data_IF_295536564713
#
_entry.id   IF_295536564713
#
_cell.length_a   1.000
_cell.length_b   1.000
_cell.length_c   1.000
_cell.angle_alpha   90.00
_cell.angle_beta   90.00
_cell.angle_gamma   90.00
#
_symmetry.space_group_name_H-M   'P 1'
#
loop_
_entity.id
_entity.type
_entity.pdbx_description
1 polymer ?
#
# COMPACT_ATOMS: atom_id res chain seq x y z
N UNK A 1 25.99 22.12 -1.16
CA UNK A 1 25.37 20.91 -1.89
C UNK A 1 24.22 20.83 -1.07
N UNK A 2 22.66 20.86 -1.67
CA UNK A 2 21.59 20.44 -0.91
C UNK A 2 20.98 19.10 -1.08
N UNK A 3 20.95 17.88 -0.16
CA UNK A 3 21.03 16.60 -0.40
C UNK A 3 19.24 16.51 -0.18
N UNK A 4 18.75 15.90 -1.48
CA UNK A 4 16.92 16.11 -1.37
C UNK A 4 17.17 14.23 -2.01
N UNK A 5 16.11 13.82 -1.32
CA UNK A 5 15.58 12.27 -1.70
C UNK A 5 14.21 12.48 -2.53
N UNK A 6 14.21 11.43 -3.64
CA UNK A 6 13.04 11.00 -4.27
C UNK A 6 12.80 9.97 -4.62
N UNK A 7 11.08 9.60 -4.82
CA UNK A 7 11.06 8.07 -4.85
C UNK A 7 10.15 7.97 -6.07
N UNK A 8 11.21 6.37 -6.72
CA UNK A 8 10.14 6.26 -8.10
C UNK A 8 9.77 5.27 -7.42
N UNK A 9 8.29 5.62 -7.16
CA UNK A 9 7.23 4.79 -6.74
C UNK A 9 6.02 3.65 -7.65
N UNK A 10 6.34 2.87 -6.94
CA UNK A 10 5.33 1.52 -8.06
C UNK A 10 3.96 1.03 -7.76
N UNK A 11 2.83 0.97 -8.49
CA UNK A 11 1.84 0.28 -7.81
C UNK A 11 1.70 -0.87 -8.34
N UNK A 12 0.75 -1.89 -8.04
CA UNK A 12 0.37 -3.25 -8.27
C UNK A 12 0.73 -3.58 -9.58
N UNK A 13 0.13 -2.71 -10.38
CA UNK A 13 0.55 -2.90 -11.66
C UNK A 13 1.86 -2.73 -12.64
N UNK A 14 2.51 -2.53 -11.34
CA UNK A 14 4.27 -1.83 -11.44
C UNK A 14 4.11 -0.42 -12.61
N UNK A 15 3.26 0.33 -12.85
CA UNK A 15 3.48 1.73 -13.17
C UNK A 15 3.62 2.75 -12.10
N UNK A 16 4.75 3.66 -12.85
CA UNK A 16 5.76 4.66 -12.04
C UNK A 16 4.88 5.37 -11.55
N UNK A 17 4.69 6.20 -10.40
CA UNK A 17 3.84 7.41 -9.59
C UNK A 17 5.24 8.80 -10.38
N UNK A 18 4.49 9.84 -11.07
CA UNK A 18 5.04 10.94 -11.36
C UNK A 18 4.22 12.09 -11.11
N UNK A 19 4.69 13.17 -10.63
CA UNK A 19 3.84 14.43 -9.83
C UNK A 19 4.38 15.86 -11.00
N UNK A 20 3.32 16.69 -11.24
CA UNK A 20 3.58 17.61 -11.63
C UNK A 20 3.97 18.99 -10.48
N UNK A 21 4.54 19.69 -10.73
CA UNK A 21 4.88 20.82 -10.06
C UNK A 21 4.53 22.29 -10.18
N UNK A 22 4.46 22.59 -8.90
CA UNK A 22 3.08 23.90 -8.72
C UNK A 22 4.19 25.02 -9.62
N UNK A 23 3.14 25.99 -10.34
CA UNK A 23 3.01 27.47 -11.05
C UNK A 23 4.28 28.17 -10.35
N UNK A 24 4.55 27.93 -8.64
CA UNK A 24 5.48 29.14 -8.09
C UNK A 24 6.58 28.19 -7.34
N UNK A 25 7.04 27.00 -8.42
CA UNK A 25 8.13 26.41 -7.82
C UNK A 25 9.10 26.66 -8.83
N UNK A 26 10.57 26.50 -8.95
CA UNK A 26 11.66 26.17 -9.43
C UNK A 26 10.79 24.73 -10.63
N UNK A 27 11.44 25.30 -11.90
CA UNK A 27 10.85 24.63 -13.06
C UNK A 27 9.62 24.34 -12.74
N UNK A 28 8.73 25.32 -13.37
CA UNK A 28 7.29 25.28 -13.00
C UNK A 28 6.97 24.11 -13.66
N UNK A 29 5.78 23.43 -13.76
CA UNK A 29 4.49 22.34 -14.77
C UNK A 29 5.76 21.28 -14.86
N UNK A 30 6.98 21.23 -14.50
CA UNK A 30 8.06 19.98 -15.40
C UNK A 30 7.54 18.81 -14.42
N UNK A 31 7.55 17.55 -14.56
CA UNK A 31 7.20 16.16 -13.81
C UNK A 31 8.53 16.11 -13.12
N UNK A 32 8.32 15.61 -11.84
CA UNK A 32 9.25 14.95 -11.01
C UNK A 32 9.00 13.49 -10.12
N UNK A 33 9.85 12.68 -9.66
CA UNK A 33 9.46 11.67 -8.72
C UNK A 33 8.92 12.63 -7.46
N UNK A 34 8.05 11.91 -6.35
CA UNK A 34 7.83 12.98 -5.01
C UNK A 34 9.32 12.76 -4.35
N UNK A 35 9.11 13.56 -3.48
CA UNK A 35 10.54 13.53 -2.63
C UNK A 35 10.31 15.06 -1.86
N UNK A 36 11.69 15.27 -1.05
CA UNK A 36 12.07 16.58 -0.54
C UNK A 36 13.62 16.17 0.15
N UNK A 37 13.87 17.88 1.03
CA UNK A 37 15.25 18.17 1.68
C UNK A 37 15.52 17.16 2.75
N UNK A 38 16.36 16.56 2.93
CA UNK A 38 16.85 15.55 4.06
C UNK A 38 16.83 17.28 5.35
N UNK A 39 16.04 16.44 6.37
CA UNK A 39 16.16 17.72 7.40
C UNK A 39 17.15 17.26 8.53
N UNK A 40 17.61 17.99 9.62
CA UNK A 40 18.47 17.56 10.74
C UNK A 40 18.20 16.73 11.58
N UNK A 41 18.88 15.31 11.37
CA UNK A 41 18.70 14.40 12.35
C UNK A 41 17.99 13.26 11.84
N UNK A 42 17.35 13.18 10.34
CA UNK A 42 16.82 12.19 10.22
C UNK A 42 17.70 11.43 8.91
N UNK A 43 17.57 10.11 8.47
CA UNK A 43 17.79 9.78 7.77
C UNK A 43 17.32 9.99 6.26
N UNK A 44 18.28 9.27 4.99
CA UNK A 44 17.77 9.59 3.92
C UNK A 44 16.14 8.69 3.36
N UNK A 45 16.22 7.37 4.23
CA UNK A 45 15.07 6.63 4.53
C UNK A 45 13.74 7.47 5.25
N UNK A 46 13.89 7.74 6.28
CA UNK A 46 13.57 8.51 6.91
C UNK A 46 12.76 9.73 6.47
N UNK A 47 13.72 10.66 5.66
CA UNK A 47 13.24 11.52 5.13
C UNK A 47 12.20 11.16 3.65
N UNK A 48 12.44 9.74 2.95
CA UNK A 48 11.65 10.00 1.46
C UNK A 48 10.35 9.24 2.15
N UNK A 49 10.30 8.79 3.33
CA UNK A 49 8.74 7.94 3.95
C UNK A 49 8.26 9.37 4.47
N UNK A 50 8.53 10.59 5.03
CA UNK A 50 7.87 11.66 5.64
C UNK A 50 7.59 12.35 4.25
N UNK A 51 8.39 12.72 3.37
CA UNK A 51 8.15 13.44 2.53
C UNK A 51 6.73 13.09 1.22
N UNK A 52 6.91 12.08 1.03
CA UNK A 52 5.80 11.15 0.13
C UNK A 52 4.21 11.16 1.24
N UNK A 53 4.66 10.41 2.39
CA UNK A 53 3.37 10.77 3.31
C UNK A 53 2.50 12.14 3.67
N UNK A 54 4.06 13.46 3.51
CA UNK A 54 3.53 15.00 3.62
C UNK A 54 2.50 15.26 1.94
N UNK A 55 3.49 15.15 1.05
CA UNK A 55 3.29 15.26 -0.24
C UNK A 55 1.87 14.91 -0.67
N UNK A 56 1.78 13.17 -0.78
CA UNK A 56 0.78 12.44 -1.16
C UNK A 56 -0.24 11.55 -0.63
N UNK A 57 0.05 11.63 0.42
CA UNK A 57 -0.48 11.04 1.94
C UNK A 57 -0.64 9.60 1.55
N UNK A 58 0.34 9.10 1.03
CA UNK A 58 0.22 7.46 0.68
C UNK A 58 1.65 6.69 1.43
N UNK A 59 1.37 5.99 1.58
CA UNK A 59 2.44 5.01 2.22
C UNK A 59 2.97 4.27 1.40
N UNK A 60 4.26 4.13 1.38
CA UNK A 60 5.57 3.36 0.54
C UNK A 60 6.49 2.49 1.54
N UNK A 61 7.10 1.73 0.52
CA UNK A 61 7.99 0.86 1.47
C UNK A 61 9.28 0.69 0.24
N UNK A 62 10.21 1.28 1.14
CA UNK A 62 11.47 1.42 0.17
C UNK A 62 12.44 -0.55 -0.16
N UNK A 63 12.15 -0.84 -1.47
CA UNK A 63 12.35 -1.61 -1.90
C UNK A 63 14.21 -1.92 -2.01
N UNK A 64 14.89 -0.80 -2.69
CA UNK A 64 16.41 -0.35 -2.55
C UNK A 64 16.79 1.44 -3.32
N UNK A 65 17.79 1.60 -3.18
CA UNK A 65 18.31 2.45 -3.44
C UNK A 65 18.74 2.61 -5.04
N UNK A 66 18.95 3.33 -5.49
CA UNK A 66 19.32 4.12 -6.98
C UNK A 66 20.70 4.39 -6.82
N UNK A 67 21.47 4.77 -7.92
CA UNK A 67 22.97 5.56 -8.13
C UNK A 67 22.09 7.00 -7.84
N UNK A 68 23.04 7.58 -6.86
CA UNK A 68 22.90 8.75 -6.37
C UNK A 68 23.15 9.87 -7.74
N UNK A 69 22.34 10.80 -8.07
CA UNK A 69 22.51 12.20 -8.57
C UNK A 69 22.98 13.71 -8.38
N UNK A 70 24.18 13.96 -8.68
CA UNK A 70 24.58 15.55 -8.65
C UNK A 70 24.62 15.76 -9.63
N UNK A 71 23.52 17.29 -9.48
CA UNK A 71 23.06 18.10 -10.46
C UNK A 71 23.43 19.46 -10.65
N UNK A 72 23.83 20.26 -11.14
CA UNK A 72 24.37 21.68 -11.04
C UNK A 72 23.18 22.77 -12.01
N UNK A 73 22.53 23.21 -11.48
CA UNK A 73 21.77 23.86 -12.21
C UNK A 73 21.96 25.40 -12.32
N UNK A 74 23.19 25.58 -11.87
CA UNK A 74 24.26 26.86 -12.32
C UNK A 74 23.59 27.82 -10.76
N UNK A 75 22.94 27.96 -10.23
CA UNK A 75 22.14 28.74 -9.03
C UNK A 75 22.05 27.99 -8.22
N UNK A 76 22.09 26.79 -8.07
CA UNK A 76 22.31 25.56 -6.75
C UNK A 76 22.84 24.57 -7.60
N UNK A 77 23.23 23.54 -6.15
CA UNK A 77 23.52 22.35 -6.50
C UNK A 77 22.90 21.71 -5.80
N UNK A 78 22.43 19.98 -6.29
CA UNK A 78 21.57 19.22 -5.51
C UNK A 78 22.55 18.17 -5.70
N UNK A 79 22.35 16.62 -4.58
CA UNK A 79 22.45 16.05 -4.71
C UNK A 79 21.22 14.76 -4.46
N UNK A 80 20.64 14.36 -5.38
CA UNK A 80 19.53 13.69 -5.75
C UNK A 80 19.72 12.11 -4.92
N UNK A 81 18.83 11.56 -4.04
CA UNK A 81 19.09 10.30 -3.64
C UNK A 81 18.18 9.21 -3.39
N UNK A 82 18.00 8.69 -4.95
CA UNK A 82 16.71 8.00 -5.20
C UNK A 82 16.47 6.82 -4.92
N UNK A 83 14.96 6.31 -4.68
CA UNK A 83 14.81 5.20 -4.17
C UNK A 83 13.88 4.57 -5.28
N UNK A 84 14.18 3.31 -4.66
CA UNK A 84 12.84 2.54 -5.83
C UNK A 84 11.78 1.97 -4.61
N UNK A 85 10.37 2.07 -4.76
CA UNK A 85 9.26 1.95 -3.87
C UNK A 85 8.60 1.50 -3.99
N UNK A 86 7.90 0.55 -3.51
CA UNK A 86 6.28 -0.11 -3.90
C UNK A 86 5.15 0.97 -2.45
N UNK A 87 3.86 0.85 -3.65
CA UNK A 87 2.77 1.24 -2.48
C UNK A 87 1.63 0.54 -3.15
N UNK A 88 0.51 0.11 -1.91
CA UNK A 88 -0.81 -0.36 -2.54
C UNK A 88 -1.60 0.70 -2.00
N UNK A 89 -1.17 1.85 -2.46
CA UNK A 89 -2.23 3.36 -2.11
C UNK A 89 -2.03 3.45 -3.81
N UNK A 90 -3.07 3.56 -4.41
CA UNK A 90 -3.72 4.22 -6.01
C UNK A 90 -4.05 5.67 -5.98
N UNK A 91 -4.46 5.84 -5.05
CA UNK A 91 -4.76 7.21 -5.18
C UNK A 91 -4.06 8.22 -4.46
N UNK A 92 -3.08 9.15 -4.41
CA UNK A 92 -2.58 10.07 -4.35
C UNK A 92 -3.24 11.26 -3.92
N UNK A 93 -2.99 11.86 -2.54
CA UNK A 93 -3.54 13.13 -2.13
C UNK A 93 -3.12 14.17 -2.24
N UNK A 94 -2.83 15.04 -3.23
CA UNK A 94 -1.64 15.84 -3.55
C UNK A 94 -1.34 17.03 -2.48
N UNK A 95 -1.08 17.89 -1.68
CA UNK A 95 -0.82 18.74 -1.00
C UNK A 95 0.17 20.35 -1.57
N UNK A 96 1.04 19.76 -2.55
CA UNK A 96 1.87 21.05 -3.35
C UNK A 96 2.16 20.52 -4.80
N UNK A 97 1.44 19.33 -5.21
CA UNK A 97 2.08 19.46 -6.41
C UNK A 97 0.32 20.05 -7.35
N UNK A 98 0.38 19.67 -8.96
CA UNK A 98 -0.84 20.04 -9.40
C UNK A 98 -1.76 18.64 -9.78
N UNK A 99 -0.71 17.98 -10.14
CA UNK A 99 -1.37 16.78 -11.05
C UNK A 99 -0.43 15.58 -10.53
N UNK A 100 -1.08 14.53 -10.90
CA UNK A 100 -0.55 12.69 -10.54
C UNK A 100 -0.61 12.19 -11.95
N UNK A 101 0.09 11.08 -12.47
CA UNK A 101 0.49 10.26 -13.49
C UNK A 101 1.05 8.69 -13.00
N UNK A 102 0.09 7.80 -12.87
CA UNK A 102 0.55 6.46 -12.91
C UNK A 102 1.22 6.11 -14.83
N UNK A 103 1.86 5.71 -14.76
CA UNK A 103 2.82 5.54 -16.05
C UNK A 103 3.24 4.39 -16.13
N UNK A 104 3.13 3.25 -17.37
CA UNK A 104 3.92 2.74 -17.36
C UNK A 104 5.58 2.50 -17.40
N UNK A 105 6.75 1.76 -17.52
CA UNK A 105 7.83 2.49 -17.18
C UNK A 105 8.45 2.89 -18.78
N UNK A 106 7.83 2.21 -19.59
CA UNK A 106 7.90 2.34 -21.23
C UNK A 106 7.68 3.86 -21.58
N UNK A 107 6.62 4.41 -20.52
CA UNK A 107 6.33 5.73 -21.23
C UNK A 107 7.33 7.04 -20.55
N UNK A 108 8.45 6.67 -19.39
CA UNK A 108 9.04 7.75 -18.39
C UNK A 108 9.65 8.73 -19.46
N UNK A 109 10.41 7.87 -20.65
CA UNK A 109 10.98 8.58 -21.33
C UNK A 109 10.65 9.24 -21.86
N UNK A 110 9.06 9.48 -22.33
CA UNK A 110 8.35 10.31 -22.91
C UNK A 110 7.88 12.14 -22.03
N UNK A 111 7.77 11.86 -20.54
CA UNK A 111 7.91 12.66 -19.42
C UNK A 111 8.63 13.58 -19.60
N UNK A 112 8.04 15.18 -20.23
CA UNK A 112 9.09 16.45 -19.61
C UNK A 112 9.36 16.45 -17.84
N UNK A 113 10.46 15.72 -17.32
CA UNK A 113 10.82 15.97 -16.34
C UNK A 113 11.67 16.87 -15.83
N UNK A 114 12.29 17.49 -14.76
CA UNK A 114 13.20 18.17 -14.50
C UNK A 114 14.23 17.21 -14.97
N UNK A 115 15.45 18.14 -14.69
CA UNK A 115 16.47 17.71 -15.61
C UNK A 115 17.20 16.70 -14.86
N UNK A 116 17.59 16.85 -13.21
CA UNK A 116 17.70 16.06 -12.62
C UNK A 116 17.07 14.61 -12.22
N UNK A 117 15.51 14.72 -12.27
CA UNK A 117 15.08 13.40 -12.70
C UNK A 117 14.66 12.37 -13.73
N UNK A 118 15.49 13.24 -15.39
CA UNK A 118 16.14 12.37 -16.35
C UNK A 118 17.00 11.35 -16.10
N UNK A 119 17.56 11.96 -15.63
CA UNK A 119 18.94 11.04 -14.74
C UNK A 119 18.48 9.64 -14.11
N UNK A 120 17.28 10.22 -12.91
CA UNK A 120 16.65 9.25 -11.83
C UNK A 120 15.78 8.43 -13.39
N UNK A 121 15.16 8.84 -13.58
CA UNK A 121 14.32 7.52 -14.95
C UNK A 121 15.26 6.71 -15.39
N UNK A 122 16.24 7.04 -16.04
CA UNK A 122 17.10 6.85 -16.93
C UNK A 122 17.65 5.26 -16.13
N UNK A 123 18.28 5.68 -14.50
CA UNK A 123 18.68 4.69 -13.78
C UNK A 123 17.68 3.48 -13.52
N UNK A 124 16.69 4.38 -13.18
CA UNK A 124 15.38 3.04 -12.77
C UNK A 124 15.13 1.97 -14.09
N UNK A 125 14.92 2.79 -15.66
CA UNK A 125 14.94 1.73 -16.39
C UNK A 125 16.43 0.78 -16.57
N UNK A 126 17.51 1.21 -16.49
CA UNK A 126 18.74 0.46 -16.55
C UNK A 126 18.17 -0.53 -15.37
N UNK A 127 18.05 -0.15 -14.35
CA UNK A 127 17.57 -1.42 -13.45
C UNK A 127 16.77 -2.36 -13.61
N UNK A 128 15.36 -2.01 -14.00
CA UNK A 128 14.76 -3.00 -14.83
C UNK A 128 14.79 -3.94 -15.66
N UNK A 129 16.13 -3.19 -16.97
CA UNK A 129 15.93 -4.04 -17.71
C UNK A 129 17.07 -5.07 -17.36
N UNK A 130 18.25 -4.88 -16.69
CA UNK A 130 19.06 -5.97 -15.70
C UNK A 130 18.80 -7.06 -15.45
N UNK A 131 17.21 -6.63 -14.69
CA UNK A 131 16.80 -7.95 -14.07
C UNK A 131 16.01 -8.65 -15.00
N UNK A 132 15.77 -8.26 -15.66
CA UNK A 132 14.61 -8.74 -17.15
C UNK A 132 15.49 -9.45 -17.92
N UNK A 133 16.84 -8.77 -17.99
CA UNK A 133 18.00 -9.99 -18.32
C UNK A 133 17.90 -11.97 -18.09
N UNK A 134 17.95 -12.76 -18.96
CA UNK A 134 17.65 -13.80 -18.34
C UNK A 134 19.20 -14.36 -17.84
N UNK A 135 19.73 -13.44 -18.28
CA UNK A 135 21.67 -14.16 -17.57
C UNK A 135 21.69 -13.59 -16.03
N UNK A 136 20.81 -12.46 -16.01
CA UNK A 136 21.29 -11.78 -14.61
C UNK A 136 20.04 -12.59 -13.32
N UNK A 137 20.32 -14.10 -12.85
CA UNK A 137 19.97 -14.57 -11.61
C UNK A 137 18.47 -14.16 -11.71
N UNK A 138 17.47 -15.37 -12.57
CA UNK A 138 16.64 -15.39 -12.50
C UNK A 138 16.13 -16.40 -11.07
N UNK A 139 14.54 -15.54 -10.45
CA UNK A 139 14.33 -16.66 -9.35
C UNK A 139 14.91 -18.04 -9.63
N UNK A 140 14.85 -19.08 -9.10
CA UNK A 140 14.95 -20.36 -9.07
C UNK A 140 13.87 -20.79 -10.10
N UNK A 141 14.12 -21.29 -11.15
CA UNK A 141 12.59 -21.80 -12.18
C UNK A 141 11.90 -22.79 -11.73
N UNK A 142 12.48 -23.13 -10.18
CA UNK A 142 11.72 -24.62 -9.92
C UNK A 142 11.14 -23.94 -8.50
N UNK A 143 10.00 -23.51 -7.56
CA UNK A 143 9.78 -23.63 -6.63
C UNK A 143 9.79 -24.06 -5.37
N UNK A 144 10.09 -25.70 -5.85
CA UNK A 144 10.44 -27.11 -5.26
C UNK A 144 11.34 -26.96 -4.29
N UNK A 145 12.20 -26.34 -4.67
CA UNK A 145 13.15 -26.09 -3.29
C UNK A 145 13.64 -25.38 -1.74
N UNK A 146 12.46 -24.57 -2.20
CA UNK A 146 12.25 -23.63 -0.67
C UNK A 146 12.42 -24.76 0.68
N UNK A 147 13.46 -25.19 1.24
CA UNK A 147 13.33 -26.57 1.99
C UNK A 147 13.82 -25.75 3.39
N UNK A 148 14.99 -24.31 3.23
CA UNK A 148 15.02 -24.09 4.30
C UNK A 148 14.62 -22.33 4.62
N UNK A 149 14.46 -22.15 5.99
CA UNK A 149 13.40 -21.02 6.57
C UNK A 149 14.32 -19.89 6.10
N UNK A 150 15.49 -19.76 6.94
CA UNK A 150 16.69 -19.04 6.02
C UNK A 150 16.55 -18.21 4.68
N UNK A 151 16.42 -18.74 3.64
CA UNK A 151 16.25 -18.64 2.31
C UNK A 151 15.07 -18.38 2.03
N UNK A 152 14.08 -18.51 2.38
CA UNK A 152 12.74 -18.03 2.10
C UNK A 152 12.44 -16.23 3.11
N UNK A 153 12.84 -16.66 4.40
CA UNK A 153 13.32 -14.95 4.80
C UNK A 153 13.93 -13.82 3.96
N UNK A 154 15.49 -14.83 3.43
CA UNK A 154 16.00 -14.08 2.49
C UNK A 154 15.40 -13.53 1.06
N UNK A 155 14.64 -14.09 0.60
CA UNK A 155 14.04 -14.04 -0.59
C UNK A 155 13.02 -13.18 -0.60
N UNK A 156 12.06 -13.40 0.88
CA UNK A 156 10.99 -12.14 0.77
C UNK A 156 11.24 -10.86 1.33
N UNK A 157 12.58 -10.78 2.28
CA UNK A 157 13.39 -9.64 2.56
C UNK A 157 14.19 -8.73 1.04
N UNK A 158 14.41 -9.83 0.42
CA UNK A 158 15.18 -8.97 -1.28
C UNK A 158 14.16 -9.27 -2.14
N UNK A 159 12.71 -9.55 -1.92
CA UNK A 159 11.48 -8.70 -3.28
C UNK A 159 11.97 -7.60 -3.47
N UNK A 160 11.94 -7.76 -5.16
CA UNK A 160 12.34 -6.33 -5.78
C UNK A 160 10.83 -6.05 -6.16
N UNK A 161 9.68 -6.46 -6.41
CA UNK A 161 8.26 -6.15 -6.87
C UNK A 161 7.11 -7.14 -7.05
N UNK A 162 6.33 -6.79 -7.66
CA UNK A 162 5.12 -7.71 -8.07
C UNK A 162 5.72 -9.18 -8.17
N UNK A 163 6.42 -9.29 -9.60
CA UNK A 163 6.20 -10.46 -10.26
C UNK A 163 7.24 -11.89 -9.12
N UNK A 164 7.74 -10.92 -8.22
CA UNK A 164 8.68 -12.01 -7.17
C UNK A 164 7.21 -11.91 -6.14
N UNK A 165 6.66 -11.40 -5.46
CA UNK A 165 5.39 -11.92 -4.61
C UNK A 165 4.52 -12.47 -5.23
N UNK A 166 3.89 -12.90 -6.64
CA UNK A 166 3.15 -13.54 -7.66
C UNK A 166 3.80 -14.78 -7.43
N UNK A 167 4.87 -15.01 -7.71
CA UNK A 167 5.60 -16.29 -7.87
C UNK A 167 5.73 -16.92 -6.01
N UNK A 168 5.93 -16.40 -5.29
CA UNK A 168 5.78 -16.40 -3.85
C UNK A 168 4.61 -16.89 -3.49
N UNK A 169 3.73 -16.69 -3.68
CA UNK A 169 2.55 -16.27 -3.30
C UNK A 169 2.08 -17.61 -3.95
N UNK A 170 2.23 -18.40 -5.48
CA UNK A 170 1.91 -19.44 -5.93
C UNK A 170 2.71 -20.51 -5.25
N UNK A 171 4.07 -20.16 -4.87
CA UNK A 171 4.80 -21.67 -4.05
C UNK A 171 3.93 -21.22 -2.79
N UNK A 172 3.66 -20.52 -2.33
CA UNK A 172 2.29 -20.48 -0.87
C UNK A 172 1.16 -21.19 -1.09
N UNK A 173 0.62 -21.42 -1.88
CA UNK A 173 -0.52 -22.04 -2.46
C UNK A 173 -0.30 -23.28 -2.86
N UNK A 174 0.83 -24.09 -3.41
CA UNK A 174 1.38 -25.49 -3.26
C UNK A 174 1.98 -26.12 -2.42
N UNK A 175 2.58 -25.06 -1.22
CA UNK A 175 3.09 -25.92 -0.19
C UNK A 175 2.85 -24.94 0.77
N UNK A 176 1.93 -25.34 2.07
CA UNK A 176 1.51 -25.28 2.94
C UNK A 176 2.29 -24.31 4.55
N UNK A 177 4.06 -25.20 3.71
CA UNK A 177 5.15 -24.47 4.95
C UNK A 177 5.73 -23.14 4.66
N UNK A 178 5.35 -22.62 3.11
CA UNK A 178 5.72 -21.27 2.80
C UNK A 178 4.49 -20.52 3.40
N UNK A 179 3.22 -21.21 3.20
CA UNK A 179 2.17 -20.13 3.47
C UNK A 179 2.22 -19.75 5.03
N UNK A 180 2.30 -20.85 5.92
CA UNK A 180 2.74 -21.10 7.14
C UNK A 180 3.73 -19.54 8.00
N UNK A 181 4.40 -19.43 7.05
CA UNK A 181 5.88 -18.96 6.94
C UNK A 181 5.52 -17.83 6.81
N UNK A 182 5.32 -17.02 5.80
CA UNK A 182 4.50 -15.80 5.08
C UNK A 182 4.22 -15.48 6.04
N UNK A 183 2.65 -16.11 6.98
CA UNK A 183 2.36 -15.63 8.00
C UNK A 183 2.67 -15.58 9.44
N UNK A 184 3.96 -15.95 9.41
CA UNK A 184 4.43 -15.86 11.00
C UNK A 184 5.27 -14.71 10.23
N UNK A 185 5.68 -14.30 9.19
CA UNK A 185 7.01 -12.97 9.04
C UNK A 185 5.58 -11.59 8.37
N UNK A 186 4.69 -12.38 8.65
CA UNK A 186 3.72 -10.57 8.79
C UNK A 186 3.34 -9.96 9.94
N UNK A 187 4.01 -11.29 11.11
CA UNK A 187 3.38 -10.35 11.97
C UNK A 187 4.45 -10.37 12.77
N UNK A 188 6.09 -10.16 11.90
CA UNK A 188 7.16 -9.58 12.66
C UNK A 188 7.29 -8.14 12.76
N UNK A 189 8.32 -8.20 13.99
CA UNK A 189 8.38 -6.70 14.49
C UNK A 189 9.56 -6.11 13.58
N UNK A 190 10.00 -6.58 12.24
CA UNK A 190 10.74 -6.68 11.33
C UNK A 190 9.80 -5.83 10.11
N UNK A 191 9.79 -4.54 9.93
CA UNK A 191 8.49 -3.37 9.19
C UNK A 191 8.77 -3.91 7.79
N UNK A 192 9.82 -4.13 7.14
CA UNK A 192 10.39 -4.27 5.87
C UNK A 192 9.89 -5.96 5.52
N UNK A 193 10.25 -7.10 6.74
CA UNK A 193 9.64 -8.04 6.08
C UNK A 193 8.28 -8.05 6.31
N UNK A 194 7.36 -8.17 7.64
CA UNK A 194 6.18 -8.04 8.09
C UNK A 194 5.13 -7.20 6.82
N UNK A 195 5.70 -6.53 6.05
CA UNK A 195 4.70 -5.48 5.33
C UNK A 195 5.04 -6.76 4.03
N UNK A 196 6.32 -7.11 3.56
CA UNK A 196 6.52 -7.89 2.24
C UNK A 196 5.79 -9.07 2.22
N UNK A 197 5.72 -10.00 3.60
CA UNK A 197 5.59 -10.94 3.62
C UNK A 197 3.60 -10.81 3.34
N UNK A 198 2.84 -9.60 4.38
CA UNK A 198 1.34 -9.49 4.14
C UNK A 198 0.78 -9.07 2.93
N UNK A 199 1.66 -8.42 2.52
CA UNK A 199 1.51 -8.17 0.85
C UNK A 199 1.81 -9.15 -0.26
N UNK A 200 2.75 -10.39 0.27
CA UNK A 200 2.40 -11.64 -0.48
C UNK A 200 1.85 -12.21 -0.36
N UNK A 201 0.66 -12.65 1.19
CA UNK A 201 -0.41 -13.04 1.00
C UNK A 201 -1.55 -12.25 1.11
N UNK A 202 -1.85 -11.07 0.35
CA UNK A 202 -2.88 -10.41 -0.41
C UNK A 202 -2.89 -11.05 -1.30
N UNK A 203 -1.52 -10.87 -2.52
CA UNK A 203 -1.50 -11.99 -3.54
C UNK A 203 -2.26 -13.31 -3.73
N UNK A 204 -1.94 -14.04 -2.51
CA UNK A 204 -3.02 -15.13 -1.88
C UNK A 204 -4.60 -15.06 -2.22
N UNK A 205 -4.84 -14.27 -1.08
CA UNK A 205 -6.04 -13.52 -0.77
C UNK A 205 -6.61 -12.96 -2.08
N UNK A 206 -6.29 -12.79 -3.16
CA UNK A 206 -6.90 -12.14 -3.92
C UNK A 206 -7.70 -13.28 -4.93
N UNK A 207 -7.12 -14.55 -5.26
CA UNK A 207 -7.27 -15.87 -5.61
C UNK A 207 -7.99 -17.08 -5.09
N UNK A 208 -7.40 -16.51 -3.61
CA UNK A 208 -8.14 -18.21 -2.87
C UNK A 208 -8.41 -17.13 -1.53
N UNK A 209 -9.16 -16.49 -1.44
CA UNK A 209 -9.72 -15.73 -0.29
C UNK A 209 -9.95 -16.68 0.85
N UNK A 210 -10.68 -18.05 0.45
CA UNK A 210 -10.88 -19.27 1.44
C UNK A 210 -9.46 -19.99 2.07
N UNK A 211 -8.47 -19.72 1.87
CA UNK A 211 -7.69 -20.12 2.03
C UNK A 211 -7.06 -19.56 3.84
N UNK A 212 -7.87 -17.97 3.76
CA UNK A 212 -7.70 -17.43 5.10
C UNK A 212 -8.76 -17.42 6.13
N UNK A 213 -9.72 -18.54 6.02
CA UNK A 213 -10.66 -18.94 6.65
C UNK A 213 -10.31 -18.98 8.09
N UNK A 214 -9.30 -20.24 8.32
CA UNK A 214 -8.73 -20.80 9.34
C UNK A 214 -8.28 -19.49 10.11
N UNK A 215 -7.21 -18.36 9.49
CA UNK A 215 -6.29 -17.56 10.38
C UNK A 215 -7.63 -16.10 10.19
N UNK A 216 -8.59 -15.74 9.62
CA UNK A 216 -9.44 -14.64 9.91
C UNK A 216 -9.08 -14.10 11.56
N UNK A 217 -9.11 -15.09 12.28
CA UNK A 217 -9.79 -14.76 14.11
C UNK A 217 -7.92 -14.50 14.40
N UNK A 218 -7.53 -14.59 13.81
CA UNK A 218 -5.54 -14.84 14.35
C UNK A 218 -5.04 -12.90 14.07
N UNK A 219 -5.92 -13.04 12.67
CA UNK A 219 -5.75 -11.87 12.31
C UNK A 219 -6.33 -10.22 12.72
N UNK A 220 -7.79 -10.80 13.04
CA UNK A 220 -8.07 -9.79 14.06
C UNK A 220 -7.69 -9.72 15.16
N UNK A 221 -7.43 -10.58 16.27
CA UNK A 221 -6.46 -10.46 17.16
C UNK A 221 -5.28 -10.06 17.26
N UNK A 222 -4.47 -9.73 16.25
CA UNK A 222 -3.62 -9.02 15.97
C UNK A 222 -3.44 -7.48 15.47
N UNK A 223 -4.69 -6.89 14.61
CA UNK A 223 -4.47 -5.66 14.28
C UNK A 223 -4.11 -4.43 15.39
N UNK A 224 -4.61 -4.70 17.05
CA UNK A 224 -4.71 -3.44 17.62
C UNK A 224 -3.03 -3.76 18.12
N UNK A 225 -2.18 -4.70 17.69
CA UNK A 225 -0.79 -4.51 17.92
C UNK A 225 0.23 -4.10 16.77
N UNK A 226 -0.23 -4.13 15.33
CA UNK A 226 0.23 -3.76 14.35
C UNK A 226 0.52 -2.24 14.82
N UNK A 227 2.20 -1.90 14.38
CA UNK A 227 2.68 -0.93 14.56
C UNK A 227 3.38 -0.24 12.58
N UNK A 228 2.92 -0.99 12.03
CA UNK A 228 3.04 -0.85 10.60
C UNK A 228 1.51 -0.56 9.78
N UNK A 229 1.64 0.48 9.23
CA UNK A 229 0.41 0.76 8.51
C UNK A 229 0.14 -0.07 7.31
N UNK A 230 1.41 -0.24 6.99
CA UNK A 230 1.17 -1.06 5.31
C UNK A 230 0.73 -2.47 5.37
N UNK A 231 1.24 -3.33 6.56
CA UNK A 231 1.21 -4.79 7.42
C UNK A 231 -0.73 -4.59 7.54
N UNK A 232 -1.18 -3.57 8.72
CA UNK A 232 -2.49 -3.39 8.67
C UNK A 232 -3.50 -3.28 7.59
N UNK A 233 -3.05 -2.29 6.47
CA UNK A 233 -4.06 -2.45 4.96
C UNK A 233 -4.14 -3.78 4.39
N UNK A 234 -2.78 -4.71 4.09
CA UNK A 234 -2.92 -5.74 3.47
C UNK A 234 -4.01 -7.44 4.40
N UNK A 235 -3.72 -6.86 5.92
CA UNK A 235 -4.66 -7.32 6.57
C UNK A 235 -5.89 -6.60 7.01
N UNK A 236 -6.32 -5.87 6.28
CA UNK A 236 -8.01 -5.29 6.12
C UNK A 236 -8.39 -5.59 4.66
N UNK A 237 -7.38 -5.34 4.03
CA UNK A 237 -7.50 -6.29 2.99
C UNK A 237 -8.33 -7.59 2.60
N UNK A 238 -7.41 -8.38 3.24
CA UNK A 238 -7.56 -9.96 3.61
C UNK A 238 -9.38 -9.73 4.69
N UNK A 239 -9.28 -9.19 5.38
CA UNK A 239 -10.31 -9.12 6.22
C UNK A 239 -12.45 -8.82 5.14
N UNK A 240 -11.39 -7.76 4.36
CA UNK A 240 -12.32 -6.95 3.11
C UNK A 240 -13.03 -8.48 2.38
N UNK A 241 -11.96 -8.89 2.04
CA UNK A 241 -12.32 -9.92 0.92
C UNK A 241 -12.84 -11.42 1.73
N UNK A 242 -12.54 -12.07 2.86
CA UNK A 242 -12.74 -12.97 3.60
C UNK A 242 -14.20 -13.14 4.14
N UNK A 243 -14.60 -13.92 4.55
CA UNK A 243 -16.13 -14.74 4.76
C UNK A 243 -16.51 -14.52 6.32
N UNK A 244 -16.56 -12.90 7.25
CA UNK A 244 -16.80 -12.70 8.33
C UNK A 244 -17.66 -13.60 9.26
N UNK A 245 -18.90 -14.34 8.41
CA UNK A 245 -19.30 -15.48 9.48
C UNK A 245 -18.20 -16.60 9.36
N UNK A 246 -16.82 -16.80 9.46
CA UNK A 246 -16.12 -17.75 10.07
C UNK A 246 -15.78 -17.77 11.02
N UNK A 247 -15.86 -16.37 11.47
CA UNK A 247 -15.00 -15.88 12.97
C UNK A 247 -16.12 -15.97 14.15
N UNK A 248 -15.89 -15.95 15.66
CA UNK A 248 -17.10 -16.22 16.17
C UNK A 248 -17.55 -14.33 16.71
N UNK A 249 -18.65 -14.54 17.64
CA UNK A 249 -19.01 -13.05 17.72
C UNK A 249 -18.21 -12.38 18.65
N UNK A 250 -17.27 -12.69 19.56
CA UNK A 250 -16.23 -11.89 20.01
C UNK A 250 -15.17 -11.02 19.14
N UNK A 251 -14.84 -12.03 17.98
CA UNK A 251 -13.90 -11.25 17.21
C UNK A 251 -14.67 -10.64 16.40
N UNK A 252 -16.14 -10.75 15.68
CA UNK A 252 -17.00 -9.91 15.04
C UNK A 252 -17.01 -8.25 15.61
N UNK A 253 -17.04 -8.32 17.18
CA UNK A 253 -17.02 -7.00 17.98
C UNK A 253 -15.90 -6.37 18.01
N UNK A 254 -14.75 -7.17 18.14
CA UNK A 254 -13.67 -6.68 18.15
C UNK A 254 -13.22 -5.94 16.71
N UNK A 255 -13.58 -6.49 15.87
CA UNK A 255 -13.12 -5.87 14.27
C UNK A 255 -14.21 -4.94 14.33
N UNK A 256 -15.40 -4.96 14.58
CA UNK A 256 -16.10 -4.01 14.32
C UNK A 256 -15.52 -2.54 15.36
N UNK A 257 -15.39 -2.95 16.52
CA UNK A 257 -14.64 -1.69 17.61
C UNK A 257 -13.60 -1.03 16.54
N UNK A 258 -12.79 -1.94 16.28
CA UNK A 258 -11.78 -1.37 15.54
C UNK A 258 -11.64 -1.01 14.31
N UNK A 259 -12.54 -1.21 13.33
CA UNK A 259 -13.20 -0.70 11.82
C UNK A 259 -13.46 0.90 12.40
N UNK A 260 -14.46 1.08 13.05
CA UNK A 260 -15.18 2.12 13.51
C UNK A 260 -14.44 2.95 14.24
N UNK A 261 -13.16 2.91 14.89
CA UNK A 261 -12.44 3.47 15.53
C UNK A 261 -10.91 4.41 14.49
N UNK A 262 -11.07 3.17 13.37
CA UNK A 262 -9.88 3.69 12.21
C UNK A 262 -10.94 4.60 11.18
N UNK A 263 -12.56 4.17 11.26
CA UNK A 263 -12.73 5.18 10.24
C UNK A 263 -13.19 6.41 11.03
N UNK A 264 -12.96 7.00 12.15
CA UNK A 264 -13.07 8.14 12.82
C UNK A 264 -12.21 8.75 13.10
N UNK A 265 -10.82 8.02 12.41
CA UNK A 265 -9.72 8.73 12.99
C UNK A 265 -9.06 9.59 11.75
N UNK A 266 -8.31 10.79 12.62
CA UNK A 266 -7.89 11.75 11.41
C UNK A 266 -6.51 11.05 11.35
N UNK A 267 -6.29 10.42 11.53
CA UNK A 267 -4.68 9.51 11.47
C UNK A 267 -4.65 8.37 10.16
N UNK A 268 -5.84 7.77 10.02
CA UNK A 268 -5.67 7.00 9.35
C UNK A 268 -5.63 6.87 7.76
N UNK A 269 -4.93 6.55 6.82
CA UNK A 269 -5.06 6.53 5.51
C UNK A 269 -6.65 6.11 4.79
N UNK A 270 -6.41 6.92 3.92
CA UNK A 270 -7.60 6.25 3.23
C UNK A 270 -7.92 5.06 2.26
N UNK A 271 -7.12 4.12 2.23
CA UNK A 271 -7.16 2.58 2.07
C UNK A 271 -7.56 1.84 3.50
N UNK A 272 -7.04 2.52 4.62
CA UNK A 272 -7.64 1.59 5.98
C UNK A 272 -8.95 2.23 6.17
N UNK A 273 -9.41 3.08 5.90
CA UNK A 273 -11.14 4.07 6.25
C UNK A 273 -11.39 3.00 4.95
N UNK A 274 -11.46 2.92 3.54
CA UNK A 274 -11.76 1.96 2.34
C UNK A 274 -11.68 0.47 2.79
N UNK A 275 -11.44 -0.07 3.55
CA UNK A 275 -11.50 -1.36 4.01
C UNK A 275 -12.14 -1.37 5.27
N UNK A 276 -11.75 -0.81 6.10
CA UNK A 276 -12.76 -0.13 7.55
C UNK A 276 -14.65 -0.40 7.00
N UNK A 277 -14.85 0.62 5.61
CA UNK A 277 -16.47 0.48 5.36
C UNK A 277 -16.30 -0.28 4.81
N UNK A 278 -16.02 -1.21 3.94
CA UNK A 278 -15.94 -2.82 3.58
C UNK A 278 -16.77 -4.11 4.49
N UNK A 279 -15.89 -3.82 4.91
CA UNK A 279 -15.74 -4.88 5.99
C UNK A 279 -17.33 -4.29 7.25
N UNK A 280 -17.36 -3.10 7.30
CA UNK A 280 -18.51 -2.95 8.34
C UNK A 280 -19.64 -3.06 7.46
N UNK A 281 -19.47 -2.83 6.25
CA UNK A 281 -20.57 -3.32 5.36
C UNK A 281 -21.11 -4.50 5.61
N UNK A 282 -20.10 -5.69 5.53
CA UNK A 282 -20.30 -7.33 5.57
C UNK A 282 -20.76 -7.21 6.75
N UNK A 283 -20.13 -6.77 7.72
CA UNK A 283 -20.78 -7.34 9.30
C UNK A 283 -22.37 -6.48 9.67
N UNK A 284 -22.43 -5.32 8.57
CA UNK A 284 -24.22 -4.80 8.54
C UNK A 284 -25.27 -5.87 8.10
N UNK A 285 -24.87 -6.82 7.54
CA UNK A 285 -25.33 -8.26 6.87
C UNK A 285 -25.81 -9.12 8.47
N UNK A 286 -24.88 -9.40 8.86
CA UNK A 286 -24.50 -9.88 10.19
C UNK A 286 -25.20 -9.55 10.94
N UNK A 287 -25.17 -7.95 11.42
CA UNK A 287 -25.55 -6.99 12.64
C UNK A 287 -26.34 -5.89 11.74
N UNK A 288 -27.94 -5.95 11.49
CA UNK A 288 -28.42 -4.96 11.11
C UNK A 288 -28.19 -3.58 11.13
N UNK A 289 -28.36 -3.38 13.06
CA UNK A 289 -28.29 -2.37 13.70
C UNK A 289 -27.17 -1.45 13.44
N UNK A 290 -25.64 -1.80 12.98
CA UNK A 290 -24.88 -0.97 12.75
C UNK A 290 -25.12 -0.57 11.74
N UNK A 291 -25.56 -0.68 10.66
CA UNK A 291 -26.23 0.46 9.49
C UNK A 291 -26.27 1.43 10.04
N UNK A 292 -26.78 2.18 11.24
CA UNK A 292 -27.29 3.37 11.27
C UNK A 292 -25.91 3.92 11.12
N UNK A 293 -25.39 3.97 12.15
CA UNK A 293 -24.15 3.67 12.61
C UNK A 293 -22.55 4.20 11.27
N UNK A 294 -22.98 3.31 10.55
CA UNK A 294 -21.98 3.35 9.34
C UNK A 294 -22.63 4.14 8.35
N UNK A 295 -23.91 4.63 8.24
CA UNK A 295 -24.39 5.42 7.56
C UNK A 295 -24.06 7.25 7.74
N UNK A 296 -23.77 6.66 9.42
CA UNK A 296 -23.61 8.48 9.99
C UNK A 296 -22.17 8.56 9.87
N UNK A 297 -20.79 7.70 10.03
CA UNK A 297 -19.61 8.21 9.89
C UNK A 297 -19.49 8.37 8.55
N UNK A 298 -19.80 7.38 7.86
CA UNK A 298 -19.39 7.54 5.91
C UNK A 298 -20.23 8.89 5.75
N UNK A 299 -21.02 9.00 5.84
CA UNK A 299 -21.79 10.97 5.46
C UNK A 299 -20.74 11.96 6.00
N UNK A 300 -20.30 11.52 7.58
CA UNK A 300 -19.52 12.48 8.10
C UNK A 300 -17.57 12.66 7.21
N UNK A 301 -17.43 11.19 7.09
CA UNK A 301 -16.34 11.30 6.43
C UNK A 301 -16.12 12.41 4.88
N UNK A 302 -17.68 12.42 4.51
CA UNK A 302 -17.58 12.74 2.44
C UNK A 302 -17.78 14.09 2.80
N UNK A 303 -18.00 14.91 4.13
CA UNK A 303 -18.05 16.56 4.10
C UNK A 303 -16.85 16.72 3.82
N UNK A 304 -15.98 16.31 4.17
CA UNK A 304 -14.24 17.08 4.02
C UNK A 304 -13.64 15.92 3.17
N UNK A 305 -14.29 14.90 2.88
CA UNK A 305 -13.65 13.73 2.18
C UNK A 305 -12.99 13.91 0.91
N UNK A 306 -11.74 13.08 0.65
CA UNK A 306 -10.81 13.68 -0.77
C UNK A 306 -11.72 11.93 -1.57
N UNK A 307 -11.37 12.56 -2.55
CA UNK A 307 -12.12 11.88 -3.70
C UNK A 307 -12.13 10.36 -3.74
N UNK A 308 -11.41 9.89 -3.30
CA UNK A 308 -11.34 8.16 -2.59
C UNK A 308 -12.37 8.07 -1.65
N UNK A 309 -12.20 8.60 -0.93
CA UNK A 309 -13.18 8.16 0.23
C UNK A 309 -14.61 8.61 -0.24
N UNK A 310 -15.08 9.81 -0.73
CA UNK A 310 -16.13 10.11 -1.42
C UNK A 310 -16.60 8.70 -2.43
N UNK A 311 -16.16 8.35 -3.33
CA UNK A 311 -16.35 7.53 -4.14
C UNK A 311 -16.47 6.09 -3.42
N UNK A 312 -15.93 5.57 -2.45
CA UNK A 312 -15.81 4.61 -1.64
C UNK A 312 -17.26 4.62 -0.82
N UNK A 313 -17.34 5.65 -0.08
CA UNK A 313 -18.42 6.07 0.44
C UNK A 313 -19.69 5.56 -0.20
N UNK A 314 -20.18 6.75 -1.04
CA UNK A 314 -21.12 6.66 -2.20
C UNK A 314 -21.77 4.96 -2.53
N UNK A 315 -20.45 4.08 -3.09
CA UNK A 315 -20.86 2.70 -3.21
C UNK A 315 -21.24 2.17 -1.74
N UNK A 316 -20.55 2.65 -0.99
CA UNK A 316 -21.36 1.62 0.72
C UNK A 316 -22.72 1.75 0.72
N UNK A 317 -23.06 3.34 0.85
CA UNK A 317 -24.05 4.13 1.03
C UNK A 317 -25.45 3.39 -0.05
N UNK A 318 -24.80 3.41 -1.50
CA UNK A 318 -25.85 2.46 -1.97
C UNK A 318 -26.07 1.32 -1.47
N UNK A 319 -24.81 0.11 -1.29
CA UNK A 319 -25.48 -0.76 -0.87
C UNK A 319 -26.31 -0.82 0.26
N UNK A 320 -25.95 -0.02 1.09
CA UNK A 320 -26.94 0.01 2.57
C UNK A 320 -28.31 0.78 2.11
N UNK A 321 -28.50 1.32 1.37
CA UNK A 321 -29.70 1.80 0.66
C UNK A 321 -30.75 0.53 0.25
N UNK A 322 -29.97 -0.47 -0.51
CA UNK A 322 -30.45 -1.81 -1.33
C UNK A 322 -30.81 -2.77 -0.33
N UNK A 323 -30.73 -2.64 0.64
CA UNK A 323 -31.01 -3.98 1.78
C UNK A 323 -32.08 -3.35 2.22
N UNK A 324 -33.19 -4.50 2.34
CA UNK A 324 -34.63 -4.45 2.61
C UNK A 324 -34.57 -3.88 4.22
N UNK A 325 -34.85 -2.81 4.24
CA UNK A 325 -34.82 -2.12 6.19
C UNK A 325 -35.57 -3.63 6.57
N UNK A 326 -35.19 -3.85 7.78
CA UNK A 326 -35.63 -4.64 8.86
C UNK A 326 -37.74 -4.33 9.22
N UNK A 327 -38.49 -4.76 9.23
CA UNK A 327 -39.64 -4.27 9.16
C UNK A 327 -39.65 -4.07 11.17
N UNK A 328 -39.64 -2.56 11.47
CA UNK A 328 -40.21 -1.80 12.43
C UNK A 328 -40.61 -3.36 13.62
N UNK A 329 -40.17 -3.71 13.75
CA UNK A 329 -41.16 -4.74 15.03
C UNK A 329 -42.34 -3.66 15.84
N UNK A 330 -43.30 -3.79 15.18
CA UNK A 330 -44.91 -3.45 15.92
C UNK A 330 -44.46 -3.22 17.66
N UNK A 331 -44.46 -2.20 18.33
CA UNK A 331 -44.17 -1.98 19.89
C UNK A 331 -46.23 -2.31 19.69
N UNK A 332 -46.33 -3.12 20.67
CA UNK A 332 -47.43 -3.36 21.53
C UNK A 332 -47.09 -3.81 22.80
#
# INVERSE_FOLDING_TARGET
>A
MIEVTCAVIRNEENEVLVVQRGEATDHPFKWEFPGGKIIKGESEEECIIREVSEELSIDIVICHPLPVVEYDYGYKQIKLIPFVCDTLDELPILSEHLDYKWLPSTDLESVDFSEADVFVAKDYLESINAINNPDAGNPPENPGTMEDDSDLQAIVNNMMGMKQAEWIAISALENPAVFNKLLEYSFSAEKKLSFRASWTLTKVCDKFPEVFYPYLAQIVETLNKLDNESTLRSFLRILSLGDLGKINNLQQGILTDFCFARLNSGFSSIAVKAYSMEILYKLTLIYPELANELTASIRMLMEDGTAGITSKGRAILKKLTEFPSVPKSSQQ
#
